data_IF_225551883178
#
_entry.id   IF_225551883178
#
_cell.length_a   1.000
_cell.length_b   1.000
_cell.length_c   1.000
_cell.angle_alpha   90.00
_cell.angle_beta   90.00
_cell.angle_gamma   90.00
#
_symmetry.space_group_name_H-M   'P 1'
#
loop_
_entity.id
_entity.type
_entity.pdbx_description
1 polymer ?
#
# COMPACT_ATOMS: atom_id res chain seq x y z
N UNK A 1 -12.89 13.21 -14.72
CA UNK A 1 -12.40 14.08 -13.95
C UNK A 1 -11.94 13.32 -12.79
N UNK A 2 -10.49 13.90 -11.77
CA UNK A 2 -10.23 12.84 -10.89
C UNK A 2 -10.95 12.64 -10.26
N UNK A 3 -10.98 11.52 -9.27
CA UNK A 3 -11.59 10.73 -8.18
C UNK A 3 -11.24 11.92 -6.92
N UNK A 4 -12.40 12.10 -6.13
CA UNK A 4 -11.86 13.20 -4.78
C UNK A 4 -11.25 12.40 -3.60
N UNK A 5 -10.64 12.87 -3.28
CA UNK A 5 -9.38 12.27 -2.26
C UNK A 5 -10.13 11.75 -1.00
N UNK A 6 -11.36 11.94 -0.68
CA UNK A 6 -12.66 11.56 0.47
C UNK A 6 -12.88 9.89 -0.18
N UNK A 7 -13.22 10.10 -1.49
CA UNK A 7 -13.60 8.32 -2.37
C UNK A 7 -12.67 7.73 -2.33
N UNK A 8 -11.68 8.46 -2.74
CA UNK A 8 -10.46 7.14 -3.15
C UNK A 8 -9.61 6.85 -1.58
N UNK A 9 -10.18 7.09 -0.66
CA UNK A 9 -9.51 7.19 0.53
C UNK A 9 -10.41 5.55 1.16
N UNK A 10 -12.36 6.17 0.94
CA UNK A 10 -13.18 5.13 1.29
C UNK A 10 -12.77 3.80 0.54
N UNK A 11 -12.49 3.97 -1.17
CA UNK A 11 -12.30 2.99 -1.77
C UNK A 11 -10.71 2.04 -0.98
N UNK A 12 -10.18 2.90 -0.59
CA UNK A 12 -8.81 1.78 -0.14
C UNK A 12 -9.46 1.51 0.88
N UNK A 13 -10.01 1.90 2.10
CA UNK A 13 -10.33 1.04 3.38
C UNK A 13 -10.80 0.01 2.74
N UNK A 14 -12.39 -0.10 1.90
CA UNK A 14 -13.15 -0.96 1.64
C UNK A 14 -12.22 -2.32 0.66
N UNK A 15 -11.27 -1.78 0.06
CA UNK A 15 -10.45 -2.89 -0.37
C UNK A 15 -9.83 -3.66 0.58
N UNK A 16 -8.93 -2.83 1.53
CA UNK A 16 -8.25 -3.68 2.66
C UNK A 16 -9.15 -4.19 3.71
N UNK A 17 -10.28 -3.80 4.02
CA UNK A 17 -11.38 -4.79 4.95
C UNK A 17 -11.65 -6.12 3.96
N UNK A 18 -12.03 -5.81 2.48
CA UNK A 18 -11.71 -7.21 2.27
C UNK A 18 -11.12 -8.20 1.82
N UNK A 19 -9.76 -7.89 1.73
CA UNK A 19 -8.30 -8.84 1.60
C UNK A 19 -8.64 -9.39 2.96
N UNK A 20 -8.59 -8.47 4.05
CA UNK A 20 -8.18 -8.89 5.43
C UNK A 20 -9.48 -9.17 5.89
N UNK A 21 -10.45 -9.25 5.88
CA UNK A 21 -11.93 -9.86 6.93
C UNK A 21 -11.85 -11.19 7.14
N UNK A 22 -12.20 -12.03 5.89
CA UNK A 22 -12.60 -13.35 5.91
C UNK A 22 -11.10 -14.44 5.53
N UNK A 23 -9.66 -13.49 5.54
CA UNK A 23 -8.60 -14.72 5.37
C UNK A 23 -8.20 -15.39 6.75
N UNK A 24 -8.24 -16.71 6.02
CA UNK A 24 -8.25 -17.94 6.63
C UNK A 24 -6.59 -18.05 7.07
N UNK A 25 -5.73 -18.04 5.93
CA UNK A 25 -4.42 -18.18 6.39
C UNK A 25 -3.42 -16.55 6.29
N UNK A 26 -2.56 -16.55 6.63
CA UNK A 26 -1.95 -15.38 6.08
C UNK A 26 -1.46 -14.69 4.81
N UNK A 27 -1.99 -13.48 4.20
CA UNK A 27 -1.65 -13.10 2.69
C UNK A 27 -0.36 -13.32 2.30
N UNK A 28 -0.11 -13.09 1.27
CA UNK A 28 0.76 -13.32 0.32
C UNK A 28 1.96 -14.36 0.56
N UNK A 29 1.35 -15.76 1.28
CA UNK A 29 1.68 -16.34 1.78
C UNK A 29 2.90 -16.70 2.89
N UNK A 30 2.81 -15.69 3.66
CA UNK A 30 2.95 -15.12 4.91
C UNK A 30 4.41 -14.18 4.52
N UNK A 31 4.51 -13.13 3.79
CA UNK A 31 5.65 -12.69 3.46
C UNK A 31 5.61 -11.36 4.29
N UNK A 32 6.86 -11.36 5.00
CA UNK A 32 6.90 -9.92 5.72
C UNK A 32 7.46 -8.98 5.35
N UNK A 33 6.67 -7.74 5.59
CA UNK A 33 7.39 -6.35 4.94
C UNK A 33 7.82 -5.78 6.18
N UNK A 34 8.27 -4.55 5.72
CA UNK A 34 9.06 -3.18 6.73
C UNK A 34 7.70 -2.30 7.20
N UNK A 35 8.25 -1.93 8.83
CA UNK A 35 7.26 -1.29 9.15
C UNK A 35 7.55 -0.07 8.62
N UNK A 36 6.22 0.58 8.98
CA UNK A 36 5.94 2.26 8.61
C UNK A 36 5.44 3.04 9.09
N UNK A 37 6.40 4.04 9.13
CA UNK A 37 5.68 5.11 10.19
C UNK A 37 4.35 5.85 9.29
N UNK A 38 3.22 5.70 10.26
CA UNK A 38 2.02 6.42 9.86
C UNK A 38 1.94 7.54 9.75
N UNK A 39 2.66 8.75 9.50
CA UNK A 39 2.81 10.61 9.19
C UNK A 39 2.13 10.86 8.06
N UNK A 40 2.48 11.85 7.84
CA UNK A 40 1.96 12.98 5.98
C UNK A 40 2.42 12.38 4.77
N UNK A 41 3.52 11.68 4.97
CA UNK A 41 3.61 10.66 3.73
C UNK A 41 3.37 9.27 3.81
N UNK A 42 2.33 8.58 4.32
CA UNK A 42 1.83 7.60 4.88
C UNK A 42 1.80 6.49 3.44
N UNK A 43 0.96 7.11 2.61
CA UNK A 43 0.78 6.59 1.82
C UNK A 43 1.89 5.41 0.60
N UNK A 44 3.06 6.61 0.08
CA UNK A 44 3.73 6.18 -0.18
C UNK A 44 4.64 5.70 1.11
N UNK A 45 4.76 5.49 1.75
CA UNK A 45 6.03 4.70 2.90
C UNK A 45 5.23 3.18 2.84
N UNK A 46 3.78 3.51 2.64
CA UNK A 46 2.94 2.15 2.64
C UNK A 46 3.37 0.73 1.21
N UNK A 47 3.35 2.05 0.01
CA UNK A 47 3.49 1.39 -1.23
C UNK A 47 5.08 0.86 -1.01
N UNK A 48 5.96 1.74 -0.71
CA UNK A 48 7.53 0.86 -0.56
C UNK A 48 7.48 -0.23 0.06
N UNK A 49 6.76 0.21 1.37
CA UNK A 49 6.74 -1.51 2.16
C UNK A 49 6.21 -2.80 1.33
N UNK A 50 5.28 -2.54 0.54
CA UNK A 50 4.32 -3.23 -0.16
C UNK A 50 5.09 -3.80 -1.72
N UNK A 51 6.37 -2.90 -2.22
CA UNK A 51 6.46 -3.06 -3.88
C UNK A 51 7.09 -4.05 -3.82
N UNK A 52 7.88 -4.66 -2.64
CA UNK A 52 8.89 -5.65 -2.73
C UNK A 52 8.11 -7.27 -2.42
N UNK A 53 6.80 -7.04 -1.74
CA UNK A 53 5.96 -8.60 -2.28
C UNK A 53 5.25 -8.87 -3.61
N UNK A 54 6.34 -9.30 -4.50
CA UNK A 54 6.06 -10.20 -5.74
C UNK A 54 4.98 -11.58 -5.25
N UNK A 55 4.00 -11.88 -6.68
CA UNK A 55 3.51 -12.60 -6.78
C UNK A 55 2.23 -13.04 -5.65
N UNK A 56 1.71 -11.53 -5.43
CA UNK A 56 0.42 -11.68 -4.32
C UNK A 56 -0.62 -10.72 -4.85
N UNK A 57 -1.21 -11.24 -6.13
CA UNK A 57 -2.10 -10.76 -6.22
C UNK A 57 -3.63 -10.13 -5.64
N UNK A 58 -3.75 -10.56 -4.31
CA UNK A 58 -4.42 -10.51 -3.16
C UNK A 58 -4.39 -8.48 -2.92
N UNK A 59 -3.10 -8.16 -2.98
CA UNK A 59 -2.50 -6.67 -2.85
C UNK A 59 -2.56 -5.63 -3.97
N UNK A 60 -2.61 -6.63 -4.74
CA UNK A 60 -1.91 -5.65 -6.10
C UNK A 60 -3.44 -4.53 -6.91
N UNK A 61 -4.41 -4.73 -6.35
CA UNK A 61 -5.53 -3.25 -6.31
C UNK A 61 -4.73 -2.34 -5.25
N UNK A 62 -4.97 -2.98 -4.10
CA UNK A 62 -4.34 -2.27 -2.89
C UNK A 62 -2.71 -1.23 -3.07
N UNK A 63 -2.04 -1.72 -4.02
CA UNK A 63 -0.81 -1.10 -4.64
C UNK A 63 -0.91 -0.42 -5.75
N UNK A 64 -1.66 -0.52 -6.61
CA UNK A 64 -2.17 0.58 -7.52
C UNK A 64 -2.95 1.49 -7.11
N UNK A 65 -4.15 1.35 -5.66
CA UNK A 65 -4.69 2.66 -4.98
C UNK A 65 -3.70 3.30 -4.45
N UNK A 66 -2.69 3.11 -3.71
CA UNK A 66 -1.85 3.59 -3.07
C UNK A 66 -0.97 4.43 -3.37
N UNK A 67 -0.55 4.25 -5.09
CA UNK A 67 0.22 4.72 -6.11
C UNK A 67 -0.69 5.92 -6.43
N UNK A 68 -1.81 5.88 -6.59
CA UNK A 68 -2.62 6.88 -6.82
C UNK A 68 -3.04 8.03 -5.85
N UNK A 69 -2.92 7.80 -4.20
CA UNK A 69 -2.72 8.38 -3.61
C UNK A 69 -1.29 9.08 -2.54
N UNK A 70 -0.58 8.60 -3.75
CA UNK A 70 1.13 8.75 -3.34
C UNK A 70 1.64 10.08 -4.07
N UNK A 71 1.37 11.05 -3.59
CA UNK A 71 1.97 12.28 -4.22
C UNK A 71 3.30 12.42 -4.86
N UNK A 72 3.98 11.82 -4.11
CA UNK A 72 5.48 11.39 -4.45
C UNK A 72 5.54 10.45 -5.25
N UNK A 73 5.46 9.47 -6.35
CA UNK A 73 6.08 8.45 -7.05
C UNK A 73 7.46 7.98 -6.46
N UNK A 74 7.01 6.76 -5.95
CA UNK A 74 8.62 6.07 -5.48
C UNK A 74 9.43 5.61 -7.09
N UNK A 75 10.72 6.43 -7.45
CA UNK A 75 11.13 5.91 -8.56
C UNK A 75 11.51 4.23 -8.17
N UNK A 76 11.55 3.97 -8.49
CA UNK A 76 12.74 2.26 -8.28
C UNK A 76 13.65 2.59 -8.31
N UNK A 77 14.23 2.76 -7.32
CA UNK A 77 15.51 2.67 -6.65
C UNK A 77 15.83 4.10 -5.30
N UNK A 78 14.71 4.62 -5.14
CA UNK A 78 15.04 5.63 -4.20
C UNK A 78 14.20 4.92 -2.70
N UNK A 79 14.83 4.21 -2.06
CA UNK A 79 14.78 4.10 -0.85
C UNK A 79 14.55 5.16 0.03
N UNK A 80 13.93 5.93 0.12
CA UNK A 80 13.45 7.30 1.17
C UNK A 80 12.69 6.86 2.52
N UNK A 81 12.88 5.44 2.53
CA UNK A 81 12.95 5.94 4.34
C UNK A 81 14.27 4.78 4.88
N UNK A 82 15.10 5.96 5.38
CA UNK A 82 16.43 5.93 5.99
C UNK A 82 16.91 7.31 6.52
N UNK A 83 16.26 7.76 7.14
CA UNK A 83 17.18 8.75 8.12
C UNK A 83 16.82 8.38 9.60
N UNK A 84 17.93 8.02 9.96
CA UNK A 84 18.05 7.95 11.60
C UNK A 84 17.25 8.53 12.76
#
# INVERSE_FOLDING_TARGET
GPVPPSIALKELIEELVNITQNQKAPLCNGSMVWSVNLTANMYCSALEALVNVSNCSAIQRTQRMLSALCLHKPSAGQVSSEHI
#
